data_IF_057235624755
#
_entry.id   IF_057235624755
#
_cell.length_a   1.000
_cell.length_b   1.000
_cell.length_c   1.000
_cell.angle_alpha   90.00
_cell.angle_beta   90.00
_cell.angle_gamma   90.00
#
_symmetry.space_group_name_H-M   'P 1'
#
loop_
_entity.id
_entity.type
_entity.pdbx_description
1 polymer ?
#
# COMPACT_ATOMS: atom_id res chain seq x y z
N UNK A 1 -7.54 -15.87 33.89
CA UNK A 1 -7.37 -14.88 33.47
C UNK A 1 -7.31 -14.53 31.43
N UNK A 2 -8.34 -14.04 31.31
CA UNK A 2 -8.37 -13.83 29.86
C UNK A 2 -7.49 -12.72 29.38
N UNK A 3 -5.86 -12.95 29.29
CA UNK A 3 -5.42 -11.61 28.41
C UNK A 3 -5.87 -11.27 27.53
N UNK A 4 -6.53 -10.16 27.33
CA UNK A 4 -7.50 -9.63 26.12
C UNK A 4 -6.28 -8.20 25.96
N UNK A 5 -4.95 -8.99 25.26
CA UNK A 5 -3.82 -7.79 24.67
C UNK A 5 -4.46 -6.87 23.81
N UNK A 6 -4.86 -5.79 24.78
CA UNK A 6 -4.83 -4.17 23.97
C UNK A 6 -4.35 -4.32 22.60
N UNK A 7 -4.94 -4.74 21.39
CA UNK A 7 -4.78 -4.16 20.45
C UNK A 7 -4.05 -2.93 20.29
N UNK A 8 -3.09 -2.69 20.76
CA UNK A 8 -2.63 -0.75 20.08
C UNK A 8 -3.24 -0.85 18.55
N UNK A 9 -4.04 0.25 18.58
CA UNK A 9 -4.83 0.72 17.05
C UNK A 9 -3.24 1.32 16.40
N UNK A 10 -2.44 0.55 15.51
CA UNK A 10 -1.37 0.82 14.97
C UNK A 10 -2.30 1.47 14.42
N UNK A 11 -2.09 3.34 13.66
CA UNK A 11 -2.62 3.96 12.60
C UNK A 11 -2.15 2.86 11.55
N UNK A 12 -3.28 2.98 10.73
CA UNK A 12 -3.07 2.02 9.36
C UNK A 12 -2.41 3.36 8.38
N UNK A 13 -1.45 3.01 8.10
CA UNK A 13 -1.21 4.05 6.48
C UNK A 13 -1.31 3.82 5.62
N UNK A 14 -2.44 4.19 4.95
CA UNK A 14 -2.81 4.15 3.77
C UNK A 14 -1.49 4.56 2.67
N UNK A 15 -1.61 4.09 1.13
CA UNK A 15 -0.80 4.45 0.58
C UNK A 15 -1.18 4.22 -0.92
N UNK A 16 -1.25 5.00 -1.63
CA UNK A 16 -1.72 5.07 -3.02
C UNK A 16 -0.79 4.83 -3.92
N UNK A 17 -0.92 3.92 -5.28
CA UNK A 17 0.38 3.08 -5.89
C UNK A 17 -0.51 3.30 -6.92
N UNK A 18 0.26 4.20 -7.99
CA UNK A 18 -0.13 4.75 -9.33
C UNK A 18 0.80 3.84 -10.09
N UNK A 19 0.43 2.80 -10.91
CA UNK A 19 1.17 2.15 -12.17
C UNK A 19 1.41 2.53 -13.03
N UNK A 20 2.67 2.46 -13.94
CA UNK A 20 2.99 2.91 -15.43
C UNK A 20 1.75 2.30 -16.60
N UNK A 21 1.63 3.31 -17.53
CA UNK A 21 0.49 2.84 -18.34
C UNK A 21 1.08 1.59 -19.39
N UNK A 22 0.03 0.14 -19.38
CA UNK A 22 0.66 -0.91 -20.04
C UNK A 22 0.69 -1.75 -18.84
N UNK A 23 0.64 -1.57 -17.58
CA UNK A 23 0.95 -2.54 -16.69
C UNK A 23 -0.33 -2.92 -16.38
N UNK A 24 -0.64 -4.30 -16.54
CA UNK A 24 -1.87 -5.25 -15.77
C UNK A 24 -2.11 -5.23 -14.06
N UNK A 25 -3.74 -4.88 -14.17
CA UNK A 25 -3.78 -5.26 -12.56
C UNK A 25 -3.47 -6.01 -11.77
N UNK A 26 -2.94 -7.35 -12.70
CA UNK A 26 -2.80 -8.54 -12.01
C UNK A 26 -1.39 -8.69 -12.00
N UNK A 27 -0.18 -7.77 -12.22
CA UNK A 27 0.74 -7.36 -12.28
C UNK A 27 1.09 -6.55 -11.14
N UNK A 28 0.30 -5.69 -10.90
CA UNK A 28 0.33 -4.03 -9.88
C UNK A 28 -0.17 -5.62 -8.74
N UNK A 29 -1.01 -5.93 -8.63
CA UNK A 29 -1.72 -6.93 -7.24
C UNK A 29 -0.47 -8.11 -7.41
N UNK A 30 0.33 -8.56 -8.28
CA UNK A 30 1.76 -9.55 -7.76
C UNK A 30 2.52 -8.73 -6.76
N UNK A 31 2.72 -7.44 -7.71
CA UNK A 31 3.94 -6.67 -6.68
C UNK A 31 3.52 -6.26 -5.70
N UNK A 32 2.10 -5.81 -5.42
CA UNK A 32 1.57 -6.03 -3.84
C UNK A 32 1.91 -7.18 -2.85
N UNK A 33 1.34 -8.00 -3.65
CA UNK A 33 1.89 -9.38 -2.41
C UNK A 33 3.04 -9.96 -2.41
N UNK A 34 3.70 -9.33 -3.62
CA UNK A 34 5.45 -10.03 -3.15
C UNK A 34 6.00 -8.90 -1.73
N UNK A 35 5.53 -7.05 -1.90
CA UNK A 35 5.98 -6.64 -0.72
C UNK A 35 5.41 -6.65 0.76
N UNK A 36 4.15 -8.05 0.89
CA UNK A 36 3.31 -8.05 1.28
C UNK A 36 2.88 -7.50 1.93
N UNK A 37 2.27 -6.28 1.25
CA UNK A 37 1.28 -5.60 1.43
C UNK A 37 -0.03 -5.96 0.87
N UNK A 38 -1.24 -5.04 2.02
CA UNK A 38 -2.65 -5.82 1.87
C UNK A 38 -3.17 -4.49 1.32
N UNK A 39 -3.84 -4.95 -0.25
CA UNK A 39 -4.96 -4.24 -0.91
C UNK A 39 -6.32 -3.82 0.10
N UNK A 40 -6.02 -2.74 0.22
CA UNK A 40 -7.16 -2.41 0.80
C UNK A 40 -8.32 -1.78 -0.39
N UNK A 41 -8.24 -1.47 -1.18
CA UNK A 41 -9.16 -0.63 -2.73
C UNK A 41 -8.48 -0.59 -3.67
N UNK A 42 -9.04 -1.39 -4.48
CA UNK A 42 -8.26 -1.74 -6.22
C UNK A 42 -9.12 -0.28 -6.75
N UNK A 43 -9.04 0.64 -7.02
CA UNK A 43 -9.45 1.52 -7.85
C UNK A 43 -9.13 1.32 -9.56
N UNK A 44 -8.98 0.13 -9.95
CA UNK A 44 -9.36 -0.37 -11.48
C UNK A 44 -8.41 0.57 -12.12
N UNK A 45 -8.24 0.57 -13.17
CA UNK A 45 -7.63 1.12 -14.21
C UNK A 45 -8.04 2.31 -14.44
N UNK A 46 -7.19 3.82 -14.62
CA UNK A 46 -7.62 5.15 -15.05
C UNK A 46 -6.69 5.64 -15.57
N UNK A 47 -6.98 6.13 -16.97
CA UNK A 47 -6.16 6.96 -17.95
C UNK A 47 -4.93 5.45 -18.40
N UNK A 48 -5.62 4.45 -18.15
CA UNK A 48 -4.84 3.17 -18.76
C UNK A 48 -3.57 2.77 -17.94
N UNK A 49 -3.46 3.89 -17.01
CA UNK A 49 -2.67 3.11 -15.43
C UNK A 49 -3.79 2.40 -14.80
N UNK A 50 -2.53 1.45 -13.62
CA UNK A 50 -3.13 0.88 -12.78
C UNK A 50 -3.15 1.97 -11.43
N UNK A 51 -4.46 1.88 -10.29
CA UNK A 51 -4.76 2.65 -8.80
C UNK A 51 -4.95 1.31 -8.08
N UNK A 52 -3.93 1.25 -6.91
CA UNK A 52 -4.09 0.75 -6.15
C UNK A 52 -4.13 1.36 -4.61
N UNK A 53 -4.67 1.13 -3.67
CA UNK A 53 -4.97 1.78 -2.62
C UNK A 53 -3.99 0.35 -1.58
N UNK A 54 -3.15 0.62 -1.11
CA UNK A 54 -2.69 -0.61 -0.36
C UNK A 54 -2.65 0.06 1.18
N UNK A 55 -3.07 -0.70 2.23
CA UNK A 55 -3.01 -0.60 3.84
C UNK A 55 -1.61 -0.92 4.05
N UNK A 56 -0.96 0.02 5.12
CA UNK A 56 -0.01 -0.71 5.59
C UNK A 56 0.10 -0.46 6.99
N UNK A 57 0.18 -1.39 8.16
CA UNK A 57 -0.03 -1.54 9.62
C UNK A 57 1.34 -1.03 10.00
N UNK A 58 1.26 0.42 10.88
CA UNK A 58 2.51 1.24 11.60
C UNK A 58 3.15 0.33 12.01
N UNK A 59 2.89 -0.94 12.71
CA UNK A 59 3.39 -1.90 13.29
C UNK A 59 4.86 -2.48 12.65
N UNK A 60 4.42 -2.20 11.57
CA UNK A 60 5.32 -2.50 10.35
C UNK A 60 6.10 -1.35 9.29
N UNK A 61 5.86 -0.12 10.07
CA UNK A 61 6.23 0.81 9.51
C UNK A 61 7.32 1.17 9.03
N UNK A 62 8.43 0.45 10.44
CA UNK A 62 9.80 0.43 9.46
C UNK A 62 10.55 -0.12 8.26
N UNK A 63 9.84 -1.87 7.75
CA UNK A 63 9.67 -2.47 7.05
C UNK A 63 9.32 -1.73 5.93
N UNK A 64 7.82 -1.09 6.09
CA UNK A 64 7.65 -0.27 4.68
C UNK A 64 8.60 1.23 4.52
N UNK A 65 9.17 1.88 5.17
CA UNK A 65 9.60 2.76 4.71
C UNK A 65 11.32 2.21 4.05
N UNK A 66 11.64 0.79 4.13
CA UNK A 66 12.54 0.03 3.61
C UNK A 66 11.56 -0.43 2.42
N UNK A 67 10.67 -1.08 2.00
CA UNK A 67 9.92 -1.40 0.58
C UNK A 67 9.25 -0.53 0.15
N UNK A 68 9.12 1.02 0.40
CA UNK A 68 8.40 2.02 -0.16
C UNK A 68 9.42 2.57 -1.57
N UNK A 69 10.86 3.06 -0.89
CA UNK A 69 11.62 3.25 -1.82
C UNK A 69 11.47 2.09 -3.12
N UNK A 70 12.11 0.89 -2.79
CA UNK A 70 12.12 -0.51 -3.14
C UNK A 70 10.57 -0.47 -4.28
N UNK A 71 9.89 -0.17 -4.15
CA UNK A 71 8.68 -0.22 -5.08
C UNK A 71 8.55 1.08 -5.63
N UNK A 72 8.80 2.45 -5.16
CA UNK A 72 9.08 3.31 -6.36
C UNK A 72 10.07 3.04 -7.19
N UNK A 73 11.15 2.04 -6.90
CA UNK A 73 12.28 1.98 -7.99
C UNK A 73 12.08 0.72 -8.89
N UNK A 74 11.11 0.25 -8.48
CA UNK A 74 10.20 -1.16 -9.72
C UNK A 74 9.90 0.18 -10.71
N UNK A 75 10.25 -0.57 -12.10
CA UNK A 75 10.09 0.28 -13.56
C UNK A 75 8.74 0.27 -14.15
N UNK A 76 7.74 -0.86 -13.10
CA UNK A 76 6.26 -0.59 -13.78
C UNK A 76 5.64 0.40 -12.75
N UNK A 77 6.18 1.12 -11.48
CA UNK A 77 5.35 1.82 -10.74
C UNK A 77 5.72 3.45 -11.16
N UNK A 78 5.04 4.12 -11.32
CA UNK A 78 4.66 5.69 -11.36
C UNK A 78 5.23 6.65 -10.54
N UNK A 79 3.84 6.35 -9.97
CA UNK A 79 4.41 7.01 -8.23
C UNK A 79 3.34 6.27 -7.31
N UNK A 80 4.09 6.31 -6.03
CA UNK A 80 3.50 5.64 -4.56
C UNK A 80 3.73 6.84 -4.13
N UNK A 81 2.24 7.51 -3.15
CA UNK A 81 1.88 8.57 -2.17
C UNK A 81 1.39 8.14 -1.05
N UNK A 82 2.12 8.40 0.11
CA UNK A 82 1.31 7.75 1.52
C UNK A 82 -0.08 8.26 1.20
N UNK A 83 -0.97 8.19 1.99
CA UNK A 83 -2.54 8.66 2.02
C UNK A 83 -2.04 9.12 3.11
N UNK A 84 -2.21 10.24 3.94
CA UNK A 84 -2.18 10.71 5.28
C UNK A 84 -3.82 10.48 5.85
N UNK A 85 -3.62 9.74 6.65
CA UNK A 85 -4.58 9.12 6.99
C UNK A 85 -5.17 10.41 8.19
N UNK A 86 -6.37 11.09 7.61
CA UNK A 86 -6.82 12.06 8.69
C UNK A 86 -7.06 11.52 9.27
N UNK A 87 -6.79 11.90 10.74
CA UNK A 87 -7.52 11.55 11.94
C UNK A 87 -8.58 11.95 12.29
N UNK A 88 -9.78 11.67 11.32
CA UNK A 88 -11.14 12.27 11.99
C UNK A 88 -11.50 12.03 13.20
N UNK A 89 -10.67 12.86 14.39
CA UNK A 89 -11.13 12.63 16.16
C UNK A 89 -12.15 13.41 16.54
#
# INVERSE_FOLDING_TARGET
MEQRKKKKAYKKGLVFVTFKQGVGPEEARALIKNFQLKIKEDRGVADKKVLLVVEVASGREQKWVDKFPRLKKNPIVESAERIPVLDIH
#
